data_IF_269219793007
#
_entry.id   IF_269219793007
#
_cell.length_a   1.000
_cell.length_b   1.000
_cell.length_c   1.000
_cell.angle_alpha   90.00
_cell.angle_beta   90.00
_cell.angle_gamma   90.00
#
_symmetry.space_group_name_H-M   'P 1'
#
loop_
_entity.id
_entity.type
_entity.pdbx_description
1 polymer ?
#
# COMPACT_ATOMS: atom_id res chain seq x y z
N UNK A 1 26.27 -0.07 -15.57
CA UNK A 1 25.42 -1.15 -14.15
C UNK A 1 23.82 -0.95 -15.33
N UNK A 2 23.38 -2.31 -15.14
CA UNK A 2 22.14 -2.15 -15.79
C UNK A 2 21.19 -2.09 -14.27
N UNK A 3 20.29 -1.02 -14.41
CA UNK A 3 19.39 -1.13 -13.29
C UNK A 3 18.92 -2.16 -12.97
N UNK A 4 18.89 -2.19 -11.59
CA UNK A 4 17.97 -3.18 -10.96
C UNK A 4 16.48 -3.10 -11.18
N UNK A 5 15.95 -4.44 -12.10
CA UNK A 5 14.43 -4.27 -12.31
C UNK A 5 13.61 -3.93 -10.90
N UNK A 6 12.94 -3.21 -10.98
CA UNK A 6 11.95 -2.45 -9.81
C UNK A 6 10.87 -4.11 -9.61
N UNK A 7 10.67 -4.88 -8.26
CA UNK A 7 9.81 -5.46 -8.22
C UNK A 7 8.26 -4.79 -7.66
N UNK A 8 7.38 -5.32 -8.72
CA UNK A 8 6.09 -5.10 -8.97
C UNK A 8 5.27 -6.21 -7.37
N UNK A 9 4.86 -5.84 -6.56
CA UNK A 9 4.06 -6.77 -5.74
C UNK A 9 2.73 -5.83 -5.09
N UNK A 10 1.86 -7.37 -5.26
CA UNK A 10 0.54 -6.97 -4.78
C UNK A 10 0.30 -7.53 -3.56
N UNK A 11 -0.36 -6.89 -2.11
CA UNK A 11 -0.75 -7.69 -1.01
C UNK A 11 -1.61 -7.30 -0.64
N UNK A 12 -3.06 -8.50 -0.76
CA UNK A 12 -4.68 -8.20 -0.23
C UNK A 12 -5.54 -9.40 -0.73
N UNK A 13 -6.62 -8.78 -0.43
CA UNK A 13 -8.00 -9.71 -0.93
C UNK A 13 -7.66 -10.58 -2.35
N UNK A 14 -7.44 -11.97 -2.14
CA UNK A 14 -7.42 -13.00 -3.18
C UNK A 14 -8.37 -12.79 -3.91
N UNK A 15 -9.43 -12.22 -4.54
CA UNK A 15 -10.02 -11.79 -5.76
C UNK A 15 -9.10 -10.41 -6.91
N UNK A 16 -8.67 -9.58 -6.01
CA UNK A 16 -7.92 -8.17 -6.74
C UNK A 16 -6.37 -8.83 -7.10
N UNK A 17 -5.87 -9.80 -6.08
CA UNK A 17 -4.87 -10.69 -6.67
C UNK A 17 -4.81 -11.41 -7.73
N UNK A 18 -5.86 -11.66 -8.31
CA UNK A 18 -6.00 -12.27 -9.70
C UNK A 18 -5.66 -11.54 -10.83
N UNK A 19 -6.13 -10.18 -11.04
CA UNK A 19 -5.83 -9.39 -11.94
C UNK A 19 -4.30 -9.07 -12.22
N UNK A 20 -3.51 -8.23 -10.60
CA UNK A 20 -2.61 -8.25 -10.54
C UNK A 20 -1.35 -9.19 -11.44
N UNK A 21 -2.23 -10.78 -10.70
CA UNK A 21 -1.16 -11.66 -11.14
C UNK A 21 -0.84 -11.52 -12.64
N UNK A 22 -1.77 -11.44 -13.74
CA UNK A 22 -2.24 -11.23 -14.92
C UNK A 22 -1.06 -9.95 -15.47
N UNK A 23 -1.34 -9.24 -14.43
CA UNK A 23 -0.37 -7.77 -14.78
C UNK A 23 1.15 -8.09 -15.08
N UNK A 24 1.63 -9.00 -13.86
CA UNK A 24 3.21 -9.58 -13.99
C UNK A 24 3.34 -9.40 -12.75
N UNK A 25 2.47 -9.00 -11.41
CA UNK A 25 2.79 -8.85 -10.17
C UNK A 25 3.11 -10.61 -9.40
N UNK A 26 4.10 -9.78 -8.93
CA UNK A 26 4.29 -10.96 -7.17
C UNK A 26 3.08 -10.44 -6.85
N UNK A 27 2.45 -11.98 -6.35
CA UNK A 27 0.98 -11.40 -5.92
C UNK A 27 0.96 -12.48 -4.37
N UNK A 28 0.25 -11.92 -3.31
CA UNK A 28 0.05 -12.66 -1.64
C UNK A 28 -1.25 -12.60 -1.43
N UNK A 29 -1.88 -12.83 -1.49
CA UNK A 29 -3.22 -13.36 -2.33
C UNK A 29 -3.63 -13.49 -0.43
N UNK A 30 -5.04 -12.58 0.64
CA UNK A 30 -5.78 -12.85 1.32
C UNK A 30 -4.17 -12.31 2.61
N UNK A 31 -2.89 -11.78 2.21
CA UNK A 31 -2.21 -11.16 2.85
C UNK A 31 -2.49 -10.62 4.31
N UNK A 32 -2.19 -10.01 5.40
CA UNK A 32 -2.42 -9.51 6.66
C UNK A 32 -1.22 -8.98 6.80
N UNK A 33 -1.66 -7.42 8.06
CA UNK A 33 -0.59 -6.79 8.33
C UNK A 33 0.83 -7.54 8.63
N UNK A 34 0.85 -8.53 9.60
CA UNK A 34 2.29 -9.48 9.89
C UNK A 34 3.27 -9.59 8.35
N UNK A 35 2.19 -10.07 7.51
CA UNK A 35 3.30 -10.46 6.32
C UNK A 35 3.48 -9.07 5.87
N UNK A 36 3.03 -7.97 5.49
CA UNK A 36 3.37 -6.61 5.15
C UNK A 36 4.18 -5.89 5.79
N UNK A 37 4.69 -6.24 7.23
CA UNK A 37 5.34 -6.15 7.97
C UNK A 37 6.35 -7.01 7.20
N UNK A 38 6.72 -7.85 7.32
CA UNK A 38 7.80 -8.74 6.95
C UNK A 38 8.41 -8.48 5.54
N UNK A 39 7.80 -8.14 4.76
CA UNK A 39 7.75 -8.25 3.05
C UNK A 39 8.44 -6.31 3.13
N UNK A 40 8.00 -5.34 3.94
CA UNK A 40 8.87 -4.05 4.32
C UNK A 40 9.88 -4.04 4.25
N UNK A 41 10.21 -5.23 5.67
CA UNK A 41 11.51 -4.93 6.34
C UNK A 41 12.70 -5.78 5.54
N UNK A 42 11.91 -7.01 4.74
CA UNK A 42 12.76 -7.32 3.58
C UNK A 42 13.36 -6.73 2.44
N UNK A 43 12.45 -5.60 1.86
CA UNK A 43 12.35 -4.54 0.88
C UNK A 43 13.89 -3.64 0.96
N UNK A 44 13.36 -3.22 3.05
CA UNK A 44 14.36 -1.99 3.62
C UNK A 44 15.50 -2.99 3.19
N UNK A 45 15.64 -3.65 4.17
CA UNK A 45 17.18 -4.70 4.24
C UNK A 45 18.17 -4.88 3.11
N UNK A 46 17.14 -5.41 1.90
CA UNK A 46 17.88 -5.95 0.35
C UNK A 46 17.96 -4.26 -0.36
N UNK A 47 17.37 -3.08 0.29
CA UNK A 47 17.13 -2.17 -0.37
C UNK A 47 16.90 -2.38 -1.66
N UNK A 48 16.18 -3.32 -1.98
CA UNK A 48 15.46 -3.49 -3.47
C UNK A 48 14.60 -2.03 -3.79
N UNK A 49 14.57 -1.74 -5.28
CA UNK A 49 13.21 -1.00 -5.56
C UNK A 49 12.59 -1.61 -5.92
N UNK A 50 10.87 -1.04 -5.24
CA UNK A 50 9.77 -2.17 -5.49
C UNK A 50 8.36 -1.13 -5.87
N UNK A 51 7.62 -1.60 -6.63
CA UNK A 51 5.67 -0.81 -6.50
C UNK A 51 5.28 -1.77 -5.28
N UNK A 52 4.73 -1.52 -4.75
CA UNK A 52 3.99 -1.94 -3.70
C UNK A 52 2.26 -1.65 -3.86
N UNK A 53 1.74 -2.47 -4.31
CA UNK A 53 0.10 -1.97 -3.90
C UNK A 53 -0.41 -3.30 -3.08
N UNK A 54 -1.36 -2.47 -2.19
CA UNK A 54 -1.75 -3.00 -0.81
C UNK A 54 -3.42 -3.10 -1.33
N UNK A 55 -4.86 -3.70 -0.58
CA UNK A 55 -5.53 -3.04 -0.59
C UNK A 55 -5.87 -2.32 0.82
N UNK A 56 -7.15 -2.03 0.40
CA UNK A 56 -7.48 -0.66 1.78
C UNK A 56 -7.60 -1.80 2.80
N UNK A 57 -8.36 -2.58 2.81
CA UNK A 57 -7.93 -3.59 4.69
C UNK A 57 -6.60 -3.26 5.25
N UNK A 58 -5.75 -3.76 4.31
CA UNK A 58 -4.10 -3.62 4.81
C UNK A 58 -3.45 -1.97 4.64
N UNK A 59 -4.27 -1.19 4.22
CA UNK A 59 -3.59 0.31 3.94
C UNK A 59 -4.24 0.81 5.36
N UNK A 60 -5.24 0.41 6.28
CA UNK A 60 -6.03 1.34 7.13
C UNK A 60 -5.60 0.09 8.78
N UNK A 61 -4.33 -0.98 8.45
CA UNK A 61 -4.55 -1.77 9.11
C UNK A 61 -3.21 -1.30 10.63
N UNK A 62 -3.41 -1.80 11.30
CA UNK A 62 -2.08 -1.94 12.59
C UNK A 62 -0.46 -1.73 12.11
N UNK A 63 -0.25 -1.99 10.66
CA UNK A 63 1.21 -2.28 10.45
C UNK A 63 1.73 -1.01 10.92
N UNK A 64 3.32 -1.59 11.74
CA UNK A 64 4.12 -0.84 12.33
C UNK A 64 5.09 -0.51 11.30
N UNK A 65 5.12 -1.08 9.67
CA UNK A 65 6.22 -0.45 9.01
C UNK A 65 5.37 0.47 8.30
N UNK A 66 4.46 0.12 7.38
CA UNK A 66 3.55 1.41 6.99
C UNK A 66 4.21 2.91 6.88
N UNK A 67 3.67 3.86 7.81
CA UNK A 67 4.43 4.68 8.15
C UNK A 67 5.72 5.52 7.63
N UNK A 68 6.72 4.66 8.48
CA UNK A 68 8.10 4.49 8.30
C UNK A 68 8.39 4.01 6.55
N UNK A 69 7.88 2.98 6.19
CA UNK A 69 8.04 3.37 4.34
C UNK A 69 7.08 4.86 3.76
N UNK A 70 6.52 4.54 4.28
CA UNK A 70 5.64 6.37 3.41
C UNK A 70 6.33 7.26 3.02
N UNK A 71 7.66 7.51 4.74
CA UNK A 71 8.13 8.93 4.96
C UNK A 71 9.86 8.24 4.17
N UNK A 72 10.27 7.32 4.36
CA UNK A 72 11.23 7.01 3.66
C UNK A 72 11.47 7.69 1.98
N UNK A 73 10.91 7.56 1.28
CA UNK A 73 10.75 8.18 0.45
C UNK A 73 11.79 7.68 -1.18
N UNK A 74 11.51 7.27 -2.11
CA UNK A 74 12.32 7.11 -3.14
C UNK A 74 13.13 5.38 -3.89
N UNK A 75 12.66 4.75 -2.96
CA UNK A 75 12.53 3.33 -3.48
C UNK A 75 11.95 2.43 -3.42
N UNK A 76 11.02 2.62 -2.34
CA UNK A 76 9.07 2.00 -2.26
C UNK A 76 8.33 2.70 -2.64
N UNK A 77 7.52 2.64 -3.60
CA UNK A 77 6.54 3.20 -4.22
C UNK A 77 5.12 2.19 -3.37
N UNK A 78 4.51 2.74 -2.38
CA UNK A 78 3.27 2.45 -1.59
C UNK A 78 2.32 3.16 -2.66
N UNK A 79 1.25 2.18 -2.98
CA UNK A 79 -0.11 2.64 -2.89
C UNK A 79 -0.92 1.83 -2.50
N UNK A 80 -2.24 2.12 -2.39
CA UNK A 80 -3.25 1.26 -2.32
C UNK A 80 -4.04 1.18 -3.29
N UNK A 81 -5.43 0.34 -3.39
CA UNK A 81 -6.35 0.41 -4.16
C UNK A 81 -8.05 0.05 -3.15
N UNK A 82 -9.01 0.42 -4.03
CA UNK A 82 -10.44 0.03 -2.77
C UNK A 82 -10.59 -1.25 -3.80
N UNK A 83 -11.42 -2.00 -2.47
CA UNK A 83 -12.54 -2.96 -3.01
C UNK A 83 -12.84 -3.06 -4.25
N UNK A 84 -13.01 -4.66 -5.03
CA UNK A 84 -13.64 -4.78 -6.35
C UNK A 84 -15.24 -4.53 -6.22
N UNK A 85 -16.40 -4.37 -4.72
CA UNK A 85 -17.05 -4.27 -4.90
C UNK A 85 -17.55 -2.87 -4.22
N UNK A 86 -17.15 -1.91 -4.21
CA UNK A 86 -17.14 -0.88 -3.64
C UNK A 86 -15.95 0.27 -4.55
N UNK A 87 -15.55 0.43 -5.19
CA UNK A 87 -14.70 1.25 -6.43
C UNK A 87 -14.34 2.60 -5.86
N UNK A 88 -15.77 3.40 -5.67
CA UNK A 88 -15.92 4.58 -5.08
C UNK A 88 -15.62 4.79 -3.59
N UNK A 89 -15.58 4.08 -2.42
CA UNK A 89 -15.33 3.92 -1.21
C UNK A 89 -13.47 4.29 -0.76
N UNK A 90 -12.58 4.36 -2.12
CA UNK A 90 -11.71 4.81 -1.70
C UNK A 90 -11.13 5.65 -0.30
N UNK A 91 -10.31 4.88 0.44
CA UNK A 91 -10.32 6.02 1.11
C UNK A 91 -8.40 6.21 1.53
N UNK A 92 -8.13 7.27 1.16
CA UNK A 92 -6.87 7.64 1.40
C UNK A 92 -6.01 8.63 2.89
N UNK A 93 -4.90 8.02 3.30
CA UNK A 93 -4.28 9.02 4.26
C UNK A 93 -4.31 10.30 3.68
N UNK A 94 -4.79 10.74 2.66
CA UNK A 94 -4.35 11.84 1.59
C UNK A 94 -5.85 12.66 1.86
N UNK A 95 -6.49 12.21 2.18
CA UNK A 95 -8.08 12.63 2.04
C UNK A 95 -8.42 13.18 3.41
N UNK A 96 -7.43 12.22 4.61
CA UNK A 96 -7.91 13.18 5.81
C UNK A 96 -6.98 13.98 5.98
N UNK A 97 -5.68 14.52 5.54
CA UNK A 97 -5.21 15.20 5.46
C UNK A 97 -5.71 16.66 4.50
N UNK A 98 -6.24 16.21 3.82
CA UNK A 98 -6.90 17.35 3.18
C UNK A 98 -8.26 17.95 3.76
N UNK A 99 -8.49 16.97 4.90
CA UNK A 99 -9.74 17.36 5.89
C UNK A 99 -9.48 18.73 7.04
N UNK A 100 -8.08 18.12 7.20
CA UNK A 100 -7.25 19.07 8.19
C UNK A 100 -6.94 20.55 7.86
N UNK A 101 -6.61 20.33 6.60
CA UNK A 101 -5.95 21.68 5.66
C UNK A 101 -7.27 22.34 5.54
N UNK A 102 -8.36 21.82 5.40
CA UNK A 102 -9.21 22.43 4.96
C UNK A 102 -10.29 23.01 5.89
N UNK A 103 -9.88 22.53 7.39
CA UNK A 103 -10.68 22.95 8.56
C UNK A 103 -11.94 22.61 8.70
N UNK A 104 -12.54 21.48 7.51
CA UNK A 104 -13.48 20.85 7.95
C UNK A 104 -13.90 19.69 9.01
N UNK A 105 -12.77 19.32 9.83
CA UNK A 105 -12.52 18.55 11.26
C UNK A 105 -13.24 19.20 12.20
N UNK A 106 -14.06 20.48 11.89
CA UNK A 106 -14.03 21.35 12.80
C UNK A 106 -15.28 22.49 12.10
N UNK A 107 -16.55 21.92 12.65
CA UNK A 107 -17.46 22.93 12.27
C UNK A 107 -18.65 21.99 12.87
N UNK A 108 -18.83 21.30 14.08
CA UNK A 108 -19.79 20.97 15.07
C UNK A 108 -19.92 21.87 16.41
N UNK A 109 -19.80 22.76 15.84
CA UNK A 109 -20.40 23.54 17.42
C UNK A 109 -22.15 24.08 17.42
#
# INVERSE_FOLDING_TARGET
MEPTPTRQIFLGAAPLATGFRLAGFEVYPGADAAQLDRLLDELRASRTPALVVIDQDLAESDSQRLERVRSEGGRILLTQVPPLNRPDEMHSSVDDRIQQLLGMDGDTA
#
